data_IF_677269182543
#
_entry.id   IF_677269182543
#
_cell.length_a   1.000
_cell.length_b   1.000
_cell.length_c   1.000
_cell.angle_alpha   90.00
_cell.angle_beta   90.00
_cell.angle_gamma   90.00
#
_symmetry.space_group_name_H-M   'P 1'
#
loop_
_entity.id
_entity.type
_entity.pdbx_description
1 polymer ?
#
# COMPACT_ATOMS: atom_id res chain seq x y z
N UNK A 1 5.82 -28.11 19.24
CA UNK A 1 6.59 -26.64 18.87
C UNK A 1 5.23 -25.36 18.54
N UNK A 2 5.30 -24.61 19.22
CA UNK A 2 4.29 -23.13 18.67
C UNK A 2 5.13 -22.92 17.49
N UNK A 3 3.84 -22.40 16.22
CA UNK A 3 4.66 -22.04 15.10
C UNK A 3 5.06 -20.60 15.75
N UNK A 4 6.52 -20.06 15.38
CA UNK A 4 6.80 -18.90 15.66
C UNK A 4 6.75 -17.93 15.15
N UNK A 5 5.30 -17.41 15.01
CA UNK A 5 5.24 -16.04 14.10
C UNK A 5 6.24 -14.72 13.84
N UNK A 6 6.25 -14.04 13.39
CA UNK A 6 6.76 -13.28 12.49
C UNK A 6 7.87 -12.54 13.93
N UNK A 7 9.39 -12.47 14.20
CA UNK A 7 9.74 -11.64 15.41
C UNK A 7 9.28 -10.31 15.31
N UNK A 8 9.94 -10.01 16.37
CA UNK A 8 9.77 -8.51 16.56
C UNK A 8 10.96 -7.81 16.10
N UNK A 9 11.35 -6.32 15.55
CA UNK A 9 12.96 -5.66 15.60
C UNK A 9 13.57 -6.29 15.95
N UNK A 10 14.97 -6.00 15.83
CA UNK A 10 16.07 -6.45 16.95
C UNK A 10 16.28 -4.77 17.16
N UNK A 11 17.17 -5.05 18.12
CA UNK A 11 17.25 -3.48 18.60
C UNK A 11 18.20 -2.43 17.91
N UNK A 12 19.54 -3.53 17.24
CA UNK A 12 20.19 -2.85 15.91
C UNK A 12 20.19 -4.11 14.42
N UNK A 13 19.65 -2.66 13.79
CA UNK A 13 19.35 -3.37 12.39
C UNK A 13 20.90 -3.59 11.86
N UNK A 14 20.68 -4.75 10.83
CA UNK A 14 21.66 -4.72 9.91
C UNK A 14 21.89 -3.52 8.64
N UNK A 15 23.11 -3.71 8.37
CA UNK A 15 23.11 -2.79 6.81
C UNK A 15 22.37 -3.14 6.26
N UNK A 16 21.55 -2.77 5.59
CA UNK A 16 20.31 -3.39 4.82
C UNK A 16 20.45 -2.64 3.15
N UNK A 17 20.38 -3.53 2.02
CA UNK A 17 20.91 -2.97 0.78
C UNK A 17 19.19 -2.08 0.56
N UNK A 18 19.38 -1.38 -0.30
CA UNK A 18 18.62 -0.46 -0.33
C UNK A 18 18.42 -0.62 -2.29
N UNK A 19 17.30 -0.41 -2.58
CA UNK A 19 16.31 0.07 -3.82
C UNK A 19 16.00 1.60 -3.91
N UNK A 20 16.73 2.36 -4.86
CA UNK A 20 16.22 3.88 -5.39
C UNK A 20 15.11 3.67 -6.06
N UNK A 21 13.96 4.25 -5.96
CA UNK A 21 12.42 4.61 -6.41
C UNK A 21 13.22 4.70 -7.85
N UNK A 22 12.72 4.09 -8.59
CA UNK A 22 12.61 4.27 -9.96
C UNK A 22 12.28 5.63 -10.74
N UNK A 23 12.17 5.90 -11.81
CA UNK A 23 11.59 6.97 -12.38
C UNK A 23 10.18 6.94 -13.42
N UNK A 24 9.55 5.54 -12.95
CA UNK A 24 8.09 5.47 -13.16
C UNK A 24 7.40 5.82 -12.59
N UNK A 25 6.21 6.38 -12.71
CA UNK A 25 5.24 6.49 -12.01
C UNK A 25 4.67 5.42 -10.89
N UNK A 26 4.33 6.00 -9.65
CA UNK A 26 3.83 5.48 -8.85
C UNK A 26 1.82 6.05 -8.67
N UNK A 27 0.91 4.76 -8.35
CA UNK A 27 -0.26 4.76 -8.14
C UNK A 27 -0.91 4.96 -6.47
N UNK A 28 -1.52 6.01 -6.95
CA UNK A 28 -2.66 5.56 -5.41
C UNK A 28 -3.70 6.16 -5.65
N UNK A 29 -4.58 5.26 -5.25
CA UNK A 29 -6.09 5.55 -5.32
C UNK A 29 -6.68 6.08 -3.55
N UNK A 30 -7.03 7.41 -3.75
CA UNK A 30 -7.53 8.49 -2.69
C UNK A 30 -8.94 8.87 -2.66
N UNK A 31 -9.37 9.36 -1.21
CA UNK A 31 -10.64 10.40 -1.34
C UNK A 31 -10.48 11.61 -2.20
N UNK A 32 -11.15 11.64 -2.94
CA UNK A 32 -11.05 13.13 -4.51
C UNK A 32 -10.61 14.49 -3.47
N UNK A 33 -11.02 14.57 -2.16
CA UNK A 33 -10.83 15.64 -1.36
C UNK A 33 -9.63 15.84 -0.07
N UNK A 34 -8.64 14.23 -0.59
CA UNK A 34 -7.32 14.50 0.22
C UNK A 34 -6.11 14.49 -0.56
N UNK A 35 -5.24 14.93 -0.37
CA UNK A 35 -3.87 14.94 -1.16
C UNK A 35 -3.30 13.65 -1.65
N UNK A 36 -2.98 13.45 -2.68
CA UNK A 36 -2.24 12.31 -3.22
C UNK A 36 -0.93 11.65 -2.75
N UNK A 37 -0.58 12.71 -1.92
CA UNK A 37 0.38 12.70 -1.37
C UNK A 37 0.45 12.80 0.69
N UNK A 38 -1.04 12.43 0.54
CA UNK A 38 -1.32 12.45 2.32
C UNK A 38 -0.34 11.50 2.99
N UNK A 39 0.19 11.37 4.39
CA UNK A 39 1.00 10.83 5.38
C UNK A 39 -0.04 10.23 6.23
N UNK A 40 -0.24 9.13 6.56
CA UNK A 40 -1.40 7.88 7.24
C UNK A 40 -0.32 8.31 8.91
N UNK A 41 -0.91 8.79 9.64
CA UNK A 41 -0.82 8.76 11.15
C UNK A 41 -1.52 7.76 11.89
N UNK A 42 -2.40 6.97 11.06
CA UNK A 42 -3.26 5.98 11.95
C UNK A 42 -3.18 4.86 12.37
N UNK A 43 -3.69 3.76 13.35
CA UNK A 43 -3.09 2.47 13.06
C UNK A 43 -3.67 1.49 11.92
N UNK A 44 -4.41 1.84 11.18
CA UNK A 44 -5.23 1.31 10.26
C UNK A 44 -4.09 0.49 9.03
N UNK A 45 -3.22 1.41 8.74
CA UNK A 45 -2.48 0.84 7.98
C UNK A 45 -1.10 0.07 8.23
N UNK A 46 -0.47 -0.84 7.62
CA UNK A 46 0.23 -2.50 8.08
C UNK A 46 1.50 -1.96 8.49
N UNK A 47 2.48 -0.53 7.95
CA UNK A 47 3.45 -0.10 7.88
C UNK A 47 3.18 1.42 8.13
N UNK A 48 2.21 1.79 8.82
CA UNK A 48 2.02 3.29 9.61
C UNK A 48 2.95 3.75 10.80
N UNK A 49 3.15 4.87 10.22
CA UNK A 49 3.93 5.30 11.55
C UNK A 49 3.42 6.82 12.06
N UNK A 50 3.37 6.78 13.97
CA UNK A 50 2.55 7.17 14.37
C UNK A 50 2.76 8.90 14.34
N UNK A 51 4.43 9.17 14.57
CA UNK A 51 4.55 10.55 14.56
C UNK A 51 5.04 11.09 13.35
N UNK A 52 5.24 9.66 12.38
CA UNK A 52 5.73 10.57 11.10
C UNK A 52 5.02 10.24 9.72
N UNK A 53 4.00 9.40 9.92
CA UNK A 53 3.35 8.77 8.69
C UNK A 53 3.90 8.21 7.67
N UNK A 54 2.88 8.08 7.15
CA UNK A 54 3.22 6.94 6.11
C UNK A 54 2.24 7.04 4.94
N UNK A 55 2.85 7.56 3.46
CA UNK A 55 2.16 6.94 2.12
C UNK A 55 2.25 5.99 1.45
N UNK A 56 0.83 5.62 1.22
CA UNK A 56 1.19 3.84 0.77
C UNK A 56 0.98 3.90 -0.68
N UNK A 57 1.81 3.60 -1.82
CA UNK A 57 1.63 3.90 -2.96
C UNK A 57 1.60 2.26 -3.56
N UNK A 58 1.52 2.45 -5.01
CA UNK A 58 1.43 1.03 -5.86
C UNK A 58 2.39 0.94 -7.22
N UNK A 59 3.10 0.19 -7.43
CA UNK A 59 3.78 0.28 -9.07
C UNK A 59 2.60 0.18 -9.70
N UNK A 60 1.96 -0.26 -10.22
CA UNK A 60 0.49 -0.29 -10.68
C UNK A 60 -1.01 -0.01 -10.40
N UNK A 61 -1.67 0.94 -11.30
CA UNK A 61 -3.01 0.98 -11.04
C UNK A 61 -3.73 0.05 -10.61
N UNK A 62 -3.96 -1.32 -10.87
CA UNK A 62 -4.61 -2.45 -10.12
C UNK A 62 -3.90 -2.36 -8.49
N UNK A 63 -2.60 -2.39 -8.63
CA UNK A 63 -2.18 -2.90 -7.00
C UNK A 63 -2.37 -1.31 -6.30
N UNK A 64 -2.76 -0.08 -6.60
CA UNK A 64 -3.49 0.79 -5.82
C UNK A 64 -4.91 0.54 -5.55
N UNK A 65 -5.59 -0.13 -6.39
CA UNK A 65 -6.88 -0.70 -6.31
C UNK A 65 -7.19 -1.71 -5.69
N UNK A 66 -6.12 -2.66 -5.04
CA UNK A 66 -5.93 -3.91 -4.61
C UNK A 66 -5.49 -3.13 -2.43
N UNK A 67 -4.78 -1.73 -2.81
CA UNK A 67 -4.65 -1.08 -1.68
C UNK A 67 -5.60 -0.86 -0.92
N UNK A 68 -6.52 0.16 -1.83
CA UNK A 68 -7.56 1.04 -1.07
C UNK A 68 -8.72 0.13 -0.74
N UNK A 69 -9.20 -0.99 -1.55
CA UNK A 69 -10.41 -1.96 -1.69
C UNK A 69 -10.11 -3.30 -1.24
N UNK A 70 -8.99 -3.64 -0.98
CA UNK A 70 -8.04 -4.90 -0.38
C UNK A 70 -9.28 -5.29 1.13
N UNK A 71 -10.00 -4.91 1.59
CA UNK A 71 -10.69 -5.46 2.67
C UNK A 71 -12.41 -5.79 1.89
N UNK A 72 -12.22 -5.22 0.83
CA UNK A 72 -13.55 -5.81 0.00
C UNK A 72 -12.91 -7.03 -1.08
N UNK A 73 -12.37 -7.32 -1.33
CA UNK A 73 -11.24 -8.30 -2.46
C UNK A 73 -11.72 -9.52 -2.19
N UNK A 74 -12.98 -10.01 -1.83
CA UNK A 74 -13.08 -11.46 -1.62
C UNK A 74 -14.40 -12.29 -2.64
N UNK A 75 -14.32 -13.25 -3.00
CA UNK A 75 -15.17 -14.14 -4.05
C UNK A 75 -16.23 -13.61 -3.70
N UNK A 76 -17.23 -13.12 -4.88
CA UNK A 76 -18.60 -12.29 -4.55
C UNK A 76 -18.63 -11.08 -3.95
N UNK A 77 -17.46 -10.68 -3.43
CA UNK A 77 -17.70 -9.36 -2.88
C UNK A 77 -17.94 -8.56 -3.76
N UNK A 78 -18.50 -7.55 -2.97
CA UNK A 78 -19.12 -6.55 -3.85
C UNK A 78 -18.91 -5.31 -3.52
N UNK A 79 -18.17 -4.44 -4.17
CA UNK A 79 -18.34 -2.70 -3.95
C UNK A 79 -19.31 -1.52 -4.49
N UNK A 80 -19.73 -0.83 -3.62
CA UNK A 80 -20.79 -0.02 -4.28
C UNK A 80 -20.34 0.95 -5.01
N UNK A 81 -20.75 1.64 -6.23
CA UNK A 81 -20.39 2.75 -7.21
C UNK A 81 -20.09 3.73 -6.76
N UNK A 82 -21.26 4.34 -5.59
CA UNK A 82 -20.84 5.64 -4.93
C UNK A 82 -19.19 5.54 -4.19
N UNK A 83 -19.28 4.17 -3.77
CA UNK A 83 -17.41 4.23 -2.82
C UNK A 83 -16.54 4.25 -3.82
N UNK A 84 -16.71 3.64 -4.93
CA UNK A 84 -15.69 4.12 -6.15
C UNK A 84 -15.55 5.45 -6.79
N UNK A 85 -16.88 6.10 -7.42
CA UNK A 85 -16.98 7.47 -7.29
C UNK A 85 -16.36 8.50 -6.54
N UNK A 86 -16.07 8.48 -5.40
CA UNK A 86 -15.77 9.10 -3.87
C UNK A 86 -13.77 9.26 -4.00
N UNK A 87 -13.77 8.35 -4.83
CA UNK A 87 -12.11 8.06 -4.81
C UNK A 87 -11.45 8.53 -6.27
N UNK A 88 -10.25 8.89 -6.30
CA UNK A 88 -9.82 8.97 -7.43
C UNK A 88 -8.65 8.51 -7.52
N UNK A 89 -7.83 8.40 -8.82
CA UNK A 89 -6.56 7.34 -8.98
C UNK A 89 -5.70 8.53 -9.52
N UNK A 90 -4.58 8.74 -8.43
CA UNK A 90 -3.25 9.43 -9.06
C UNK A 90 -1.81 8.96 -9.41
N UNK A 91 -1.71 9.53 -10.88
CA UNK A 91 -0.28 9.27 -10.96
C UNK A 91 0.90 10.09 -10.36
N UNK A 92 2.05 9.35 -9.26
CA UNK A 92 2.49 10.38 -8.99
C UNK A 92 4.59 9.96 -9.16
N UNK A 93 5.04 10.93 -9.26
CA UNK A 93 6.27 10.68 -9.15
C UNK A 93 7.09 10.24 -8.25
N UNK A 94 7.95 9.46 -8.24
CA UNK A 94 8.73 8.88 -7.18
C UNK A 94 9.13 9.55 -5.99
N UNK A 95 9.35 10.07 -5.06
CA UNK A 95 10.18 10.70 -4.26
C UNK A 95 11.96 10.03 -4.10
N UNK A 96 12.91 10.85 -4.10
CA UNK A 96 14.01 10.55 -4.33
C UNK A 96 14.54 10.01 -2.60
N UNK A 97 13.75 8.50 -2.65
CA UNK A 97 14.15 7.86 -1.67
C UNK A 97 14.54 5.72 -1.58
N UNK A 98 15.48 6.11 -0.65
CA UNK A 98 15.98 4.98 -0.91
C UNK A 98 14.87 3.87 0.32
N UNK A 99 14.49 2.58 -0.53
CA UNK A 99 13.46 1.58 0.36
C UNK A 99 14.17 0.38 0.19
N UNK A 100 14.04 0.41 1.61
CA UNK A 100 14.43 -1.74 1.88
C UNK A 100 13.00 -2.37 1.26
N UNK A 101 13.68 -3.66 0.37
CA UNK A 101 12.78 -4.01 -0.57
C UNK A 101 12.86 -5.35 -0.04
N UNK A 102 11.48 -5.47 0.93
CA UNK A 102 10.95 -6.52 1.71
C UNK A 102 10.50 -7.79 0.86
N UNK A 103 10.33 -7.39 -0.61
CA UNK A 103 10.28 -8.79 -1.35
C UNK A 103 11.57 -9.46 -2.39
N UNK A 104 12.71 -8.91 -1.64
CA UNK A 104 13.49 -9.65 -1.58
C UNK A 104 14.08 -10.79 -0.83
N UNK A 105 14.25 -11.88 -1.29
CA UNK A 105 14.52 -13.07 -0.14
C UNK A 105 15.97 -12.93 0.90
N UNK A 106 16.70 -12.24 0.15
CA UNK A 106 17.69 -12.13 0.82
C UNK A 106 17.94 -10.58 1.63
N UNK A 107 17.53 -9.70 1.56
CA UNK A 107 16.50 -8.72 2.79
C UNK A 107 15.92 -9.58 3.94
N UNK A 108 14.76 -10.45 3.73
CA UNK A 108 14.38 -10.97 4.17
C UNK A 108 15.20 -11.98 5.34
N UNK A 109 16.15 -12.69 4.33
CA UNK A 109 16.93 -13.76 5.30
C UNK A 109 17.90 -12.83 6.56
N UNK A 110 18.34 -11.61 5.93
CA UNK A 110 19.21 -11.20 6.77
C UNK A 110 18.83 -10.46 8.08
N UNK A 111 17.35 -9.85 8.31
CA UNK A 111 16.73 -9.70 9.45
C UNK A 111 16.11 -10.79 9.82
N UNK A 112 15.99 -12.17 9.32
CA UNK A 112 15.07 -13.03 10.02
C UNK A 112 13.62 -12.78 9.78
N UNK A 113 13.18 -12.51 8.73
CA UNK A 113 11.97 -12.57 8.27
C UNK A 113 11.54 -13.52 7.34
N UNK A 114 10.35 -13.59 7.44
CA UNK A 114 9.69 -14.67 6.29
C UNK A 114 8.65 -13.81 5.73
N UNK A 115 7.81 -14.45 4.17
CA UNK A 115 7.01 -13.79 3.11
C UNK A 115 6.17 -13.82 4.32
N UNK A 116 5.72 -14.12 5.35
CA UNK A 116 4.44 -13.36 6.38
C UNK A 116 4.39 -12.29 6.45
N UNK A 117 5.22 -11.55 6.61
CA UNK A 117 5.32 -10.01 6.87
C UNK A 117 4.21 -9.27 5.94
N UNK A 118 4.35 -9.79 4.44
CA UNK A 118 3.30 -9.00 3.58
C UNK A 118 1.82 -9.85 3.68
N UNK A 119 1.36 -10.73 5.16
CA UNK A 119 -0.10 -11.20 4.74
C UNK A 119 0.09 -11.09 6.21
N UNK A 120 0.67 -10.85 7.14
CA UNK A 120 0.39 -11.00 8.68
C UNK A 120 -0.59 -10.13 8.92
N UNK A 121 -1.70 -10.02 9.65
CA UNK A 121 -3.01 -9.10 10.46
C UNK A 121 -2.27 -8.34 11.18
N UNK A 122 -1.36 -8.77 11.73
CA UNK A 122 -0.63 -8.33 13.23
C UNK A 122 -0.21 -6.54 12.60
N UNK A 123 -0.51 -5.75 13.11
CA UNK A 123 -0.11 -4.68 12.49
C UNK A 123 0.67 -3.67 13.56
N UNK A 124 0.77 -3.93 14.59
CA UNK A 124 1.81 -3.33 15.66
C UNK A 124 3.23 -4.29 15.12
N UNK A 125 2.99 -5.40 15.09
CA UNK A 125 4.63 -5.82 14.79
C UNK A 125 5.04 -5.17 13.27
N UNK A 126 4.31 -5.28 12.28
CA UNK A 126 4.46 -4.44 11.18
C UNK A 126 4.87 -2.99 11.35
N UNK A 127 4.19 -2.32 12.04
CA UNK A 127 4.00 -0.69 12.36
C UNK A 127 6.11 -0.86 12.98
N UNK A 128 5.65 -1.60 14.27
CA UNK A 128 7.35 -1.58 15.01
C UNK A 128 8.33 -1.97 13.82
N UNK A 129 8.18 -2.88 12.68
CA UNK A 129 9.40 -2.64 11.83
C UNK A 129 9.37 -1.84 11.06
N UNK A 130 7.93 -1.28 10.15
CA UNK A 130 8.20 0.14 10.05
C UNK A 130 9.34 1.61 10.87
N UNK A 131 8.76 1.16 12.09
CA UNK A 131 9.71 2.11 13.13
C UNK A 131 10.70 2.06 13.36
N UNK A 132 11.51 0.98 13.36
CA UNK A 132 13.09 0.32 13.55
C UNK A 132 13.43 0.55 12.04
N UNK A 133 13.05 0.68 10.78
CA UNK A 133 13.72 0.83 9.10
C UNK A 133 13.83 2.25 9.59
N UNK A 134 12.61 3.05 9.60
CA UNK A 134 12.70 4.59 9.78
C UNK A 134 13.74 5.01 10.65
N UNK A 135 14.38 4.22 11.91
CA UNK A 135 15.14 5.09 12.73
C UNK A 135 16.58 4.81 12.54
N UNK A 136 16.54 3.64 11.28
CA UNK A 136 17.55 3.42 10.79
C UNK A 136 17.89 4.31 9.41
N UNK A 137 17.17 4.97 9.54
CA UNK A 137 17.17 6.13 8.41
C UNK A 137 16.53 5.78 6.94
N UNK A 138 16.08 4.64 6.67
CA UNK A 138 15.80 4.35 5.74
C UNK A 138 14.14 4.64 5.17
N UNK A 139 14.23 5.65 4.02
CA UNK A 139 13.00 6.37 3.46
C UNK A 139 11.88 5.51 2.95
N UNK A 140 11.48 4.19 3.51
CA UNK A 140 10.47 3.87 3.28
C UNK A 140 10.31 2.00 2.81
N UNK A 141 9.34 1.59 2.69
CA UNK A 141 9.57 0.28 2.29
C UNK A 141 9.14 -0.72 0.83
N UNK A 142 9.27 -1.28 0.47
CA UNK A 142 8.93 -1.87 -0.80
C UNK A 142 8.33 -3.01 -0.71
N UNK A 143 7.40 -3.44 -0.96
CA UNK A 143 5.92 -4.92 -0.49
C UNK A 143 5.56 -5.35 -0.63
N UNK A 144 4.64 -6.53 -0.70
CA UNK A 144 3.93 -6.89 -1.45
C UNK A 144 2.58 -6.80 -1.07
N UNK A 145 1.47 -6.40 -1.66
CA UNK A 145 0.01 -6.34 -1.43
C UNK A 145 -0.40 -6.99 -0.78
N UNK A 146 -1.03 -7.07 0.54
CA UNK A 146 -1.66 -8.32 0.97
C UNK A 146 -3.08 -9.03 0.19
N UNK A 147 -3.64 -7.96 0.13
CA UNK A 147 -4.70 -8.17 -0.67
C UNK A 147 -5.08 -9.33 -2.11
N UNK A 148 -3.77 -9.11 -2.70
CA UNK A 148 -3.48 -9.83 -4.00
C UNK A 148 -3.23 -11.11 -3.94
N UNK A 149 -3.68 -12.31 -3.92
CA UNK A 149 -3.81 -13.63 -4.09
C UNK A 149 -2.78 -14.62 -4.26
N UNK A 150 -2.29 -13.46 -5.86
CA UNK A 150 -0.91 -14.31 -6.70
C UNK A 150 0.17 -13.65 -6.11
N UNK A 151 -0.09 -12.85 -5.32
CA UNK A 151 1.09 -12.36 -4.33
C UNK A 151 2.02 -11.68 -5.57
N UNK A 152 1.44 -10.89 -6.19
CA UNK A 152 2.26 -10.16 -7.55
C UNK A 152 2.19 -8.71 -7.39
N UNK A 153 1.74 -8.30 -7.20
CA UNK A 153 1.41 -6.62 -6.88
C UNK A 153 2.08 -6.21 -5.94
N UNK A 154 3.22 -5.01 -6.05
CA UNK A 154 4.06 -4.46 -4.98
C UNK A 154 3.02 -3.13 -5.25
N UNK A 155 3.62 -3.02 -3.44
CA UNK A 155 3.30 -1.25 -3.16
C UNK A 155 4.56 -0.76 -2.48
N UNK A 156 4.73 0.80 -2.54
CA UNK A 156 5.72 0.88 -1.55
C UNK A 156 5.17 1.56 -0.48
N UNK A 157 5.78 1.97 1.16
CA UNK A 157 5.23 2.21 1.86
C UNK A 157 6.53 3.68 2.38
N UNK A 158 6.13 4.88 1.71
CA UNK A 158 6.71 6.13 2.15
C UNK A 158 7.18 6.85 3.07
N UNK A 159 8.15 6.91 3.85
CA UNK A 159 8.34 7.60 5.11
C UNK A 159 8.14 9.19 5.22
N UNK A 160 7.41 9.55 5.96
CA UNK A 160 7.66 11.05 5.67
C UNK A 160 6.32 11.87 6.76
N UNK A 161 6.72 12.99 6.88
CA UNK A 161 6.03 14.38 7.45
C UNK A 161 4.96 14.89 6.98
N UNK A 162 4.45 14.46 5.43
CA UNK A 162 3.55 15.52 4.62
C UNK A 162 4.45 16.69 4.03
N UNK A 163 5.58 16.92 4.28
CA UNK A 163 6.22 17.62 3.52
C UNK A 163 6.93 16.80 2.02
N UNK A 164 6.78 16.16 1.28
CA UNK A 164 7.07 15.48 0.11
C UNK A 164 6.81 16.50 -0.54
N UNK A 165 8.10 16.56 -1.77
CA UNK A 165 7.78 17.59 -2.38
C UNK A 165 6.35 17.02 -3.22
N UNK A 166 5.79 18.31 -3.88
CA UNK A 166 4.23 18.72 -4.59
C UNK A 166 4.63 17.92 -6.09
N UNK A 167 5.02 16.72 -6.27
CA UNK A 167 4.69 16.46 -7.68
C UNK A 167 3.71 16.61 -8.07
N UNK A 168 3.76 17.21 -9.26
CA UNK A 168 2.02 17.31 -9.91
C UNK A 168 1.64 16.25 -10.80
N UNK A 169 0.32 15.22 -9.27
CA UNK A 169 -0.33 14.16 -8.99
C UNK A 169 -1.08 14.10 -10.48
N UNK A 170 -1.32 13.65 -11.23
CA UNK A 170 -2.62 13.88 -12.07
C UNK A 170 -3.24 12.74 -11.37
N UNK A 171 -4.66 13.94 -11.20
CA UNK A 171 -5.63 12.74 -10.35
C UNK A 171 -6.81 12.79 -11.06
N UNK A 172 -7.33 11.73 -11.17
CA UNK A 172 -8.72 11.26 -12.49
C UNK A 172 -9.62 10.74 -11.63
N UNK A 173 -10.63 10.06 -12.14
CA UNK A 173 -11.68 9.03 -11.74
C UNK A 173 -11.03 7.65 -12.38
N UNK A 174 -11.28 7.08 -11.78
CA UNK A 174 -11.02 5.47 -11.54
C UNK A 174 -11.49 5.12 -12.85
N UNK A 175 -10.59 4.61 -13.62
CA UNK A 175 -11.23 4.02 -15.28
C UNK A 175 -11.86 3.24 -14.98
N UNK A 176 -12.73 3.21 -15.73
CA UNK A 176 -13.49 1.69 -16.19
C UNK A 176 -13.13 0.54 -16.45
N UNK A 177 -12.30 0.75 -17.26
CA UNK A 177 -11.44 -0.84 -17.61
C UNK A 177 -10.32 -1.09 -16.24
N UNK A 178 -10.07 -0.49 -15.40
CA UNK A 178 -9.49 -0.46 -14.73
C UNK A 178 -10.31 -1.05 -12.92
N UNK A 179 -12.00 -0.90 -13.53
CA UNK A 179 -13.00 -1.79 -12.50
C UNK A 179 -13.12 -2.67 -13.39
N UNK A 180 -13.10 -2.94 -14.54
CA UNK A 180 -13.34 -4.39 -15.42
C UNK A 180 -12.40 -5.56 -15.04
N UNK A 181 -10.60 -5.03 -15.22
CA UNK A 181 -9.90 -5.78 -14.88
C UNK A 181 -9.73 -6.29 -13.28
N UNK A 182 -10.00 -5.36 -12.12
CA UNK A 182 -10.13 -5.70 -10.90
C UNK A 182 -11.01 -6.75 -10.33
N UNK A 183 -12.99 -6.54 -10.95
CA UNK A 183 -13.69 -7.65 -10.91
C UNK A 183 -13.07 -8.62 -11.83
N UNK A 184 -12.50 -8.65 -12.88
CA UNK A 184 -12.28 -10.15 -13.53
C UNK A 184 -11.17 -10.87 -12.84
N UNK A 185 -9.87 -9.95 -11.97
CA UNK A 185 -8.81 -10.47 -11.49
C UNK A 185 -9.44 -11.15 -9.81
N UNK A 186 -10.07 -10.22 -9.01
CA UNK A 186 -10.74 -10.45 -8.21
C UNK A 186 -11.65 -11.32 -7.78
N UNK A 187 -12.92 -11.19 -8.68
CA UNK A 187 -13.83 -11.89 -8.77
C UNK A 187 -15.22 -11.08 -8.18
N UNK A 188 -14.91 -9.82 -8.17
CA UNK A 188 -15.86 -8.88 -7.67
C UNK A 188 -16.64 -8.35 -8.08
N UNK A 189 -17.85 -7.61 -7.90
CA UNK A 189 -18.73 -7.26 -8.44
C UNK A 189 -19.12 -5.34 -8.09
N UNK A 190 -19.29 -4.48 -8.93
CA UNK A 190 -19.18 -2.93 -8.50
C UNK A 190 -20.79 -3.06 -9.27
N UNK A 191 -21.41 -2.29 -7.67
CA UNK A 191 -22.82 -2.34 -7.89
C UNK A 191 -23.29 -0.79 -8.82
N UNK A 192 -23.95 -0.80 -9.69
CA UNK A 192 -24.64 0.36 -10.08
C UNK A 192 -25.13 1.25 -8.80
N UNK A 193 -25.49 2.71 -8.88
CA UNK A 193 -26.64 3.77 -8.15
C UNK A 193 -28.00 2.64 -8.23
N UNK A 194 -28.66 2.17 -7.18
CA UNK A 194 -29.86 2.40 -7.48
C UNK A 194 -30.22 3.74 -7.73
N UNK A 195 -30.83 4.04 -8.66
CA UNK A 195 -31.62 5.26 -9.05
C UNK A 195 -33.22 4.64 -8.75
N UNK A 196 -33.53 5.09 -7.22
CA UNK A 196 -34.81 5.52 -6.78
C UNK A 196 -35.58 6.24 -7.77
N UNK A 197 -36.55 5.91 -9.21
CA UNK A 197 -37.03 6.57 -9.55
C UNK A 197 -38.47 6.95 -8.53
N UNK A 198 -38.60 8.24 -8.53
CA UNK A 198 -39.33 8.97 -7.69
C UNK A 198 -40.59 8.94 -8.44
N UNK A 199 -41.23 8.01 -7.96
CA UNK A 199 -42.68 8.21 -7.97
C UNK A 199 -43.33 9.65 -8.01
#
# INVERSE_FOLDING_TARGET
MSPRGLPAPPDDLPELPTTKLGQKPLWRIHPADVDPWFFDLGPDGRFNLAESGTCCLAEEPIGAFVEKFGRLLRPGGVIPEPLVDAQRLSSLRPPKASVVDLTDATVLGLIGLTAEIHSTSDYDLTQGWALALQEAGYGGIRYKARHDPRGELVSIAVFGSGKAPRSVAKAASIPVDLIHEASATFAITVLPRHHSRRR
#
